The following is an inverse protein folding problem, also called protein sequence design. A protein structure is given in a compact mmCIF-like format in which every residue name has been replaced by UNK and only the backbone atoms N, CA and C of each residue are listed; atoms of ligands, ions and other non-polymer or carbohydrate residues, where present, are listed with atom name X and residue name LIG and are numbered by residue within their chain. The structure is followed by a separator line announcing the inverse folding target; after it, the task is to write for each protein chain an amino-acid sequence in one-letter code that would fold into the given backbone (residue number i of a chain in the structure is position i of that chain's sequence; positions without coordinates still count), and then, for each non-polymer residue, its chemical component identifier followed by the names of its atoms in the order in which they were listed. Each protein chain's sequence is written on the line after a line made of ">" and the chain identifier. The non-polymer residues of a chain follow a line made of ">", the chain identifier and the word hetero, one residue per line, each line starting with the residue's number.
data_IF_237406044631
#
_entry.id   IF_237406044631
#
_cell.length_a   1.000
_cell.length_b   1.000
_cell.length_c   1.000
_cell.angle_alpha   90.00
_cell.angle_beta   90.00
_cell.angle_gamma   90.00
#
_symmetry.space_group_name_H-M   'P 1'
#
loop_
_entity.id
_entity.type
_entity.pdbx_description
1 polymer ?
#
# COMPACT_ATOMS: atom_id res chain seq x y z
N UNK A 1 -1.26 -9.11 -1.89
CA UNK A 1 -0.18 -9.02 -2.63
C UNK A 1 0.53 -9.20 -3.77
N UNK A 2 0.92 -8.29 -4.49
CA UNK A 2 1.58 -8.34 -5.69
C UNK A 2 3.05 -7.68 -5.93
N UNK A 3 3.79 -8.60 -6.74
CA UNK A 3 5.17 -7.80 -6.63
C UNK A 3 5.47 -7.19 -8.10
N UNK A 4 6.46 -6.41 -8.33
CA UNK A 4 7.03 -5.84 -9.18
C UNK A 4 8.34 -5.28 -9.36
N UNK A 5 9.07 -5.84 -10.31
CA UNK A 5 10.24 -5.72 -10.46
C UNK A 5 10.68 -3.80 -11.38
N UNK A 6 11.38 -3.33 -10.49
CA UNK A 6 11.57 -1.73 -10.51
C UNK A 6 13.06 -1.48 -10.27
N UNK A 7 13.75 -1.20 -11.38
CA UNK A 7 15.36 -0.76 -11.37
C UNK A 7 15.78 -1.82 -10.61
N UNK A 8 15.28 -3.26 -10.98
CA UNK A 8 16.09 -4.31 -10.59
C UNK A 8 16.11 -5.40 -9.51
N UNK A 9 15.34 -4.19 -8.70
CA UNK A 9 14.28 -4.39 -7.01
C UNK A 9 12.66 -5.03 -7.06
N UNK A 10 12.90 -5.93 -6.55
CA UNK A 10 11.26 -6.49 -6.42
C UNK A 10 10.43 -5.69 -5.11
N UNK A 11 9.91 -4.82 -5.56
CA UNK A 11 8.89 -4.37 -5.05
C UNK A 11 7.12 -5.10 -4.73
N UNK A 12 6.96 -5.14 -3.20
CA UNK A 12 5.53 -5.77 -2.84
C UNK A 12 5.12 -4.67 -2.56
N UNK A 13 3.21 -4.70 -3.11
CA UNK A 13 2.69 -3.73 -2.89
C UNK A 13 1.43 -4.17 -2.62
N UNK A 14 0.09 -3.76 -2.61
CA UNK A 14 -0.90 -3.81 -2.45
C UNK A 14 -1.85 -2.62 -3.09
N UNK A 15 -3.02 -3.09 -3.39
CA UNK A 15 -4.01 -1.96 -3.96
C UNK A 15 -5.28 -2.57 -3.85
N UNK A 16 -6.32 -1.70 -3.18
CA UNK A 16 -7.07 -2.28 -2.44
C UNK A 16 -8.07 -0.96 -2.36
N UNK A 17 -9.60 -1.17 -2.39
CA UNK A 17 -10.68 -0.16 -2.51
C UNK A 17 -10.62 0.62 -3.80
N UNK A 18 -11.25 1.37 -3.68
CA UNK A 18 -12.20 2.54 -5.21
C UNK A 18 -11.83 3.85 -4.61
N UNK A 19 -11.41 4.70 -5.55
CA UNK A 19 -11.13 5.93 -5.71
C UNK A 19 -10.50 7.16 -5.48
N UNK A 20 -10.12 8.30 -4.79
CA UNK A 20 -8.81 9.03 -5.10
C UNK A 20 -7.97 8.02 -4.38
N UNK A 21 -7.09 7.97 -5.34
CA UNK A 21 -5.86 6.99 -5.29
C UNK A 21 -4.94 7.77 -3.66
N UNK A 22 -4.31 7.20 -2.82
CA UNK A 22 -3.41 7.28 -1.79
C UNK A 22 -2.69 6.18 -1.53
N UNK A 23 -1.06 6.84 -1.69
CA UNK A 23 -0.25 5.95 -1.43
C UNK A 23 0.53 6.15 -0.23
N UNK A 24 1.18 4.71 0.37
CA UNK A 24 1.48 4.35 1.81
C UNK A 24 3.20 4.07 1.67
N UNK A 25 3.60 4.66 1.77
CA UNK A 25 5.19 4.77 2.36
C UNK A 25 5.69 4.48 3.65
N UNK A 26 5.66 2.98 3.98
CA UNK A 26 6.33 3.06 5.28
C UNK A 26 8.24 3.49 5.10
N UNK A 27 7.97 3.63 6.73
CA UNK A 27 9.78 4.12 7.34
C UNK A 27 10.45 2.68 7.66
N UNK A 28 11.55 2.85 7.12
CA UNK A 28 12.39 1.92 8.23
C UNK A 28 12.61 2.01 9.69
N UNK A 29 12.22 0.50 10.29
CA UNK A 29 12.20 -0.93 9.89
C UNK A 29 11.23 -1.52 10.07
N UNK A 30 9.98 -0.60 9.48
CA UNK A 30 8.81 -1.17 9.01
C UNK A 30 8.65 -1.75 7.60
N UNK A 31 7.16 -2.35 7.78
CA UNK A 31 6.82 -3.01 5.88
C UNK A 31 5.27 -2.25 6.11
N UNK A 32 4.61 -2.62 5.01
CA UNK A 32 3.07 -2.43 4.66
C UNK A 32 2.37 -2.63 5.96
N UNK A 33 2.72 -3.94 6.92
CA UNK A 33 1.23 -3.79 7.78
C UNK A 33 1.32 -2.62 8.92
N UNK A 34 1.96 -1.47 8.93
CA UNK A 34 1.61 -0.59 9.70
C UNK A 34 0.18 0.11 9.34
N UNK A 35 0.00 0.12 8.09
CA UNK A 35 -1.10 0.76 7.55
C UNK A 35 -2.51 0.08 7.56
N UNK A 36 -2.90 -0.98 8.24
CA UNK A 36 -3.41 -2.01 7.92
C UNK A 36 -4.68 -1.08 8.78
N UNK A 37 -4.76 -0.28 9.89
CA UNK A 37 -5.64 0.85 10.44
C UNK A 37 -6.10 1.58 9.27
N UNK A 38 -4.69 2.20 8.54
CA UNK A 38 -5.63 3.69 7.57
C UNK A 38 -6.26 3.01 6.26
N UNK A 39 -5.89 1.69 6.05
CA UNK A 39 -6.70 0.75 4.82
C UNK A 39 -7.82 0.39 5.70
N UNK A 40 -7.98 0.29 6.84
CA UNK A 40 -9.61 -0.50 6.81
C UNK A 40 -10.61 0.78 7.28
N UNK A 41 -9.71 1.98 7.41
CA UNK A 41 -10.71 3.29 7.35
C UNK A 41 -10.70 3.55 6.13
N UNK A 42 -10.09 3.83 5.41
CA UNK A 42 -9.95 4.40 4.34
C UNK A 42 -10.35 3.71 3.07
N UNK A 43 -10.06 2.10 2.64
CA UNK A 43 -10.74 1.74 1.57
C UNK A 43 -11.98 1.87 0.91
N UNK A 44 -13.50 2.09 1.64
CA UNK A 44 -14.45 2.24 1.32
C UNK A 44 -14.65 3.75 0.23
N UNK A 45 -13.73 4.73 0.69
CA UNK A 45 -13.54 5.87 0.03
C UNK A 45 -12.30 6.34 -0.74
N UNK A 46 -11.68 5.57 -0.27
CA UNK A 46 -10.16 5.79 -1.25
C UNK A 46 -9.64 4.85 -2.07
N UNK A 47 -8.71 4.56 -3.07
CA UNK A 47 -8.01 3.28 -3.36
C UNK A 47 -6.94 3.59 -2.65
N UNK A 48 -6.25 2.38 -2.40
CA UNK A 48 -4.72 2.30 -1.47
C UNK A 48 -4.07 1.43 -1.48
#
# INVERSE_FOLDING_TARGET
>A
MTRKLINHVELAYEDVGEGIPIVCIHGHPFNQSMWYPQVQALQSVCRM
#
